data_IF_991292024637
#
_entry.id   IF_991292024637
#
_cell.length_a   1.000
_cell.length_b   1.000
_cell.length_c   1.000
_cell.angle_alpha   90.00
_cell.angle_beta   90.00
_cell.angle_gamma   90.00
#
_symmetry.space_group_name_H-M   'P 1'
#
loop_
_entity.id
_entity.type
_entity.pdbx_description
1 polymer ?
#
# COMPACT_ATOMS: atom_id res chain seq x y z
N UNK A 1 -3.73 2.30 16.26
CA UNK A 1 -4.21 0.54 16.37
C UNK A 1 -3.43 0.49 14.93
N UNK A 2 -3.05 -0.95 14.94
CA UNK A 2 -3.17 -1.59 13.57
C UNK A 2 -3.93 -3.05 13.87
N UNK A 3 -5.10 -3.12 12.95
CA UNK A 3 -5.87 -4.20 12.89
C UNK A 3 -4.95 -5.29 12.06
N UNK A 4 -5.04 -6.50 12.04
CA UNK A 4 -4.90 -7.70 11.69
C UNK A 4 -5.99 -8.06 11.46
N UNK A 5 -5.80 -9.29 10.26
CA UNK A 5 -7.01 -9.34 9.75
C UNK A 5 -6.94 -10.55 7.95
N UNK A 6 -7.52 -10.34 7.49
CA UNK A 6 -7.50 -11.33 6.12
C UNK A 6 -7.94 -10.65 4.78
N UNK A 7 -6.45 -10.36 4.02
CA UNK A 7 -6.99 -10.25 2.75
C UNK A 7 -8.21 -10.99 1.67
N UNK A 8 -8.75 -10.80 1.62
CA UNK A 8 -9.34 -11.27 -0.09
C UNK A 8 -9.25 -10.49 -1.29
N UNK A 9 -9.25 -11.07 -2.43
CA UNK A 9 -9.18 -10.50 -3.56
C UNK A 9 -10.25 -11.14 -4.79
N UNK A 10 -11.97 -10.80 -4.73
CA UNK A 10 -12.62 -11.07 -5.41
C UNK A 10 -12.36 -10.73 -6.98
N UNK A 11 -13.43 -11.02 -7.40
CA UNK A 11 -13.89 -10.49 -8.70
C UNK A 11 -13.92 -8.75 -9.16
N UNK A 12 -15.06 -8.44 -8.14
CA UNK A 12 -15.46 -7.54 -8.19
C UNK A 12 -14.96 -6.62 -6.85
N UNK A 13 -13.85 -7.06 -6.07
CA UNK A 13 -13.53 -5.66 -5.37
C UNK A 13 -12.62 -6.86 -4.40
N UNK A 14 -11.09 -5.82 -3.93
CA UNK A 14 -10.48 -5.94 -2.86
C UNK A 14 -11.26 -6.44 -1.48
N UNK A 15 -11.00 -7.00 -0.71
CA UNK A 15 -11.77 -6.94 1.04
C UNK A 15 -10.31 -7.17 1.94
N UNK A 16 -10.70 -6.72 3.00
CA UNK A 16 -10.16 -6.76 4.49
C UNK A 16 -11.40 -7.09 5.40
N UNK A 17 -10.74 -8.36 6.11
CA UNK A 17 -11.80 -8.73 7.33
C UNK A 17 -10.62 -8.96 8.41
N UNK A 18 -11.37 -8.01 9.42
CA UNK A 18 -10.27 -8.28 10.90
C UNK A 18 -10.83 -9.11 11.51
N UNK A 19 -9.29 -9.92 11.89
CA UNK A 19 -9.41 -10.96 12.57
C UNK A 19 -10.34 -11.47 14.36
N UNK A 20 -10.77 -10.10 14.89
CA UNK A 20 -10.83 -10.05 16.19
C UNK A 20 -12.81 -9.63 16.38
N UNK A 21 -13.17 -8.90 15.09
CA UNK A 21 -14.60 -8.28 15.14
C UNK A 21 -15.04 -8.46 13.64
N UNK A 22 -15.63 -9.58 13.20
CA UNK A 22 -16.03 -9.61 11.99
C UNK A 22 -17.08 -8.27 11.39
N UNK A 23 -17.52 -7.63 12.20
CA UNK A 23 -18.34 -6.23 11.97
C UNK A 23 -17.13 -5.43 10.95
N UNK A 24 -15.98 -5.33 11.58
CA UNK A 24 -14.90 -4.21 10.66
C UNK A 24 -14.33 -5.00 9.46
N UNK A 25 -14.92 -4.46 8.25
CA UNK A 25 -14.65 -4.64 7.50
C UNK A 25 -14.01 -3.65 6.71
N UNK A 26 -13.18 -3.78 5.46
CA UNK A 26 -13.02 -3.09 4.58
C UNK A 26 -13.63 -3.62 3.44
N UNK A 27 -14.22 -2.68 2.25
CA UNK A 27 -14.72 -3.26 0.91
C UNK A 27 -14.25 -2.33 -0.11
N UNK A 28 -12.92 -2.25 -1.47
CA UNK A 28 -13.20 -1.39 -2.36
C UNK A 28 -13.47 -2.04 -3.68
N UNK A 29 -14.65 -1.86 -3.90
CA UNK A 29 -14.93 -2.24 -5.38
C UNK A 29 -13.80 -1.44 -6.52
N UNK A 30 -13.31 -2.72 -7.65
CA UNK A 30 -12.33 -2.47 -8.40
C UNK A 30 -12.40 -1.31 -8.91
N UNK A 31 -14.01 -0.71 -9.18
CA UNK A 31 -14.48 0.38 -9.81
C UNK A 31 -14.13 2.06 -8.84
N UNK A 32 -14.09 1.90 -8.00
CA UNK A 32 -13.31 2.86 -6.41
C UNK A 32 -12.33 3.39 -7.16
N UNK A 33 -11.50 2.07 -7.34
CA UNK A 33 -10.06 2.13 -7.50
C UNK A 33 -9.34 3.18 -8.28
N UNK A 34 -8.65 4.49 -7.93
CA UNK A 34 -8.07 5.02 -8.25
C UNK A 34 -7.08 5.00 -8.99
N UNK A 35 -5.76 4.60 -7.96
CA UNK A 35 -4.88 4.44 -7.82
C UNK A 35 -4.02 3.07 -6.63
N UNK A 36 -3.26 2.09 -6.96
CA UNK A 36 -2.87 1.69 -6.29
C UNK A 36 -1.20 2.61 -5.81
N UNK A 37 -0.48 2.45 -4.77
CA UNK A 37 0.32 3.28 -4.26
C UNK A 37 1.48 2.36 -3.62
N UNK A 38 2.62 1.78 -3.99
CA UNK A 38 3.88 0.76 -3.78
C UNK A 38 4.45 1.24 -2.83
N UNK A 39 4.80 1.23 -1.78
CA UNK A 39 5.92 1.75 -1.06
C UNK A 39 7.22 0.65 -1.30
N UNK A 40 8.12 0.64 -1.98
CA UNK A 40 9.09 0.14 -1.82
C UNK A 40 10.68 0.48 -2.09
N UNK A 41 11.18 0.33 -0.99
CA UNK A 41 12.63 0.08 -0.51
C UNK A 41 13.67 -1.20 -1.14
N UNK A 42 15.18 -0.92 -0.33
CA UNK A 42 16.12 -1.49 -0.54
C UNK A 42 16.22 -1.86 -2.13
N UNK A 43 16.47 -0.82 -3.48
CA UNK A 43 16.36 -0.48 -4.18
C UNK A 43 15.23 -1.75 -5.39
N UNK A 44 14.05 -1.52 -5.02
CA UNK A 44 13.28 -2.40 -5.28
C UNK A 44 12.74 -3.96 -4.83
N UNK A 45 13.49 -4.03 -3.78
CA UNK A 45 13.49 -5.55 -3.41
C UNK A 45 12.69 -6.16 -2.08
N UNK A 46 12.28 -5.37 -1.30
CA UNK A 46 11.20 -5.06 0.05
C UNK A 46 9.98 -3.70 -0.28
N UNK A 47 8.90 -4.65 0.08
CA UNK A 47 7.76 -4.15 -0.14
C UNK A 47 6.87 -3.61 1.55
N UNK A 48 7.13 -2.90 2.21
CA UNK A 48 6.40 -3.13 3.78
C UNK A 48 5.09 -2.49 3.87
N UNK A 49 4.56 -2.15 2.67
CA UNK A 49 3.12 -1.59 2.32
C UNK A 49 2.46 -1.30 1.08
N UNK A 50 1.40 -1.30 0.46
CA UNK A 50 0.55 -0.54 -0.43
C UNK A 50 -0.55 -0.25 -0.15
N UNK A 51 -0.99 0.70 -0.86
CA UNK A 51 -2.03 1.75 0.13
C UNK A 51 -2.99 1.33 -1.34
N UNK A 52 -4.50 1.28 -1.53
CA UNK A 52 -5.35 1.76 -2.21
C UNK A 52 -6.09 2.73 -2.48
N UNK A 53 -5.83 4.13 -3.15
CA UNK A 53 -6.66 4.68 -3.33
C UNK A 53 -7.90 4.88 -4.19
N UNK A 54 -8.92 5.39 -3.29
CA UNK A 54 -10.01 5.17 -3.79
C UNK A 54 -10.50 6.77 -4.63
N UNK A 55 -11.48 6.84 -5.04
CA UNK A 55 -11.77 7.78 -5.96
C UNK A 55 -12.50 9.20 -5.26
N UNK A 56 -13.12 8.79 -4.15
CA UNK A 56 -13.74 9.10 -3.42
C UNK A 56 -13.51 9.07 -1.69
N UNK A 57 -13.62 8.11 -1.30
CA UNK A 57 -13.39 7.53 0.24
C UNK A 57 -11.95 7.18 0.59
N UNK A 58 -11.13 8.51 0.15
CA UNK A 58 -9.43 8.49 0.75
C UNK A 58 -8.60 7.44 -0.13
N UNK A 59 -7.56 7.32 1.08
CA UNK A 59 -6.33 5.89 1.13
C UNK A 59 -6.45 5.26 2.59
N UNK A 60 -6.60 3.79 1.97
CA UNK A 60 -6.70 2.76 2.63
C UNK A 60 -5.07 2.41 2.87
N UNK A 61 -4.60 1.66 3.70
CA UNK A 61 -2.85 1.00 3.84
C UNK A 61 -3.09 -0.49 4.02
N UNK A 62 -2.16 -1.14 3.79
CA UNK A 62 -2.25 -2.53 3.92
C UNK A 62 -0.98 -2.74 3.94
N UNK A 63 -0.63 -3.74 4.90
CA UNK A 63 0.62 -4.54 4.55
C UNK A 63 -0.05 -6.13 4.48
N UNK A 64 0.96 -6.91 4.00
CA UNK A 64 0.12 -8.30 3.75
C UNK A 64 1.92 -9.12 4.00
N UNK A 65 1.85 -10.53 4.54
CA UNK A 65 2.48 -11.35 4.60
C UNK A 65 3.72 -11.62 3.46
N UNK A 66 2.69 -11.82 2.14
CA UNK A 66 3.31 -11.84 0.75
C UNK A 66 2.87 -10.69 0.05
N UNK A 67 3.29 -9.21 0.35
CA UNK A 67 2.73 -8.47 -0.36
C UNK A 67 3.21 -8.37 -2.38
N UNK A 68 4.17 -9.41 -2.85
CA UNK A 68 4.14 -9.65 -4.01
C UNK A 68 3.14 -10.28 -4.87
N UNK A 69 2.72 -11.18 -4.33
CA UNK A 69 1.57 -11.96 -4.80
C UNK A 69 0.32 -11.27 -4.22
N UNK A 70 -0.53 -10.58 -3.73
CA UNK A 70 -1.09 -9.32 -3.72
C UNK A 70 -1.39 -8.38 -4.49
N UNK A 71 -0.25 -7.48 -4.93
CA UNK A 71 0.00 -7.07 -6.13
C UNK A 71 0.07 -7.46 -7.55
N UNK A 72 0.26 -8.46 -7.78
CA UNK A 72 -0.07 -9.39 -9.12
C UNK A 72 -1.37 -10.20 -9.39
N UNK A 73 -2.01 -10.26 -8.06
CA UNK A 73 -3.52 -10.56 -8.13
C UNK A 73 -4.08 -9.38 -8.25
N UNK A 74 -3.63 -7.89 -7.99
CA UNK A 74 -4.85 -6.77 -7.95
C UNK A 74 -4.48 -6.20 -9.04
N UNK A 75 -3.44 -6.40 -9.91
CA UNK A 75 -2.96 -6.76 -12.08
C UNK A 75 -3.44 -6.90 -12.56
N UNK A 76 -4.40 -7.71 -12.09
CA UNK A 76 -5.83 -8.44 -13.09
C UNK A 76 -6.74 -7.19 -13.44
N UNK A 77 -6.80 -6.88 -12.06
CA UNK A 77 -8.06 -5.66 -12.26
C UNK A 77 -8.05 -4.26 -12.27
N UNK A 78 -6.83 -4.09 -11.75
CA UNK A 78 -6.42 -2.53 -11.53
C UNK A 78 -5.12 -2.89 -12.79
N UNK A 79 -5.22 -1.36 -13.70
CA UNK A 79 -4.37 -1.37 -15.06
C UNK A 79 -3.03 -0.92 -14.32
N UNK A 80 -2.52 -1.38 -15.06
CA UNK A 80 -0.53 -0.99 -14.62
C UNK A 80 0.03 0.08 -14.21
N UNK A 81 -0.57 1.09 -14.85
CA UNK A 81 -0.14 2.29 -15.11
C UNK A 81 -0.94 3.25 -13.98
N UNK A 82 -1.88 2.61 -13.32
CA UNK A 82 -2.62 2.98 -11.92
C UNK A 82 -1.86 1.99 -10.90
N UNK A 83 -0.55 1.41 -10.85
CA UNK A 83 0.04 0.90 -9.97
C UNK A 83 1.39 1.49 -9.74
N UNK A 84 1.60 2.45 -9.08
CA UNK A 84 2.28 3.63 -8.96
C UNK A 84 3.66 3.33 -7.41
N UNK A 85 4.72 3.67 -7.57
CA UNK A 85 5.73 3.74 -6.13
C UNK A 85 5.14 5.07 -5.95
N UNK A 86 5.48 4.59 -4.89
CA UNK A 86 5.18 6.21 -3.68
C UNK A 86 6.45 6.94 -3.83
N UNK A 87 5.92 8.26 -4.70
CA UNK A 87 6.72 9.13 -4.30
C UNK A 87 7.76 10.11 -3.42
N UNK A 88 6.68 10.11 -2.10
CA UNK A 88 7.31 10.42 -0.93
C UNK A 88 8.17 9.63 -0.18
N UNK A 89 8.47 8.17 -0.36
CA UNK A 89 9.43 7.49 0.27
C UNK A 89 10.69 8.14 0.27
N UNK A 90 11.13 8.30 -1.54
CA UNK A 90 12.38 9.02 -1.89
C UNK A 90 12.80 10.47 -1.42
N UNK A 91 11.71 11.13 -0.86
CA UNK A 91 11.75 12.54 -0.20
C UNK A 91 12.21 11.98 1.47
N UNK A 92 11.78 11.21 2.19
CA UNK A 92 11.78 10.60 3.30
C UNK A 92 13.41 10.15 3.53
N UNK A 93 13.69 9.58 2.70
CA UNK A 93 15.23 9.07 2.23
C UNK A 93 16.22 10.62 2.27
N UNK A 94 15.67 11.29 0.89
CA UNK A 94 16.61 12.41 0.75
C UNK A 94 16.78 13.04 2.21
N UNK A 95 15.60 12.97 2.98
CA UNK A 95 15.65 14.37 4.19
C UNK A 95 16.36 13.53 5.54
N UNK A 96 16.33 11.95 5.86
CA UNK A 96 17.13 11.06 6.69
C UNK A 96 18.65 11.41 6.27
N UNK A 97 19.16 11.41 4.98
CA UNK A 97 20.12 11.60 4.65
C UNK A 97 21.02 12.76 4.75
N UNK A 98 20.19 14.26 4.16
CA UNK A 98 20.61 15.52 4.56
C UNK A 98 20.63 15.47 6.01
N UNK A 99 20.23 14.96 7.04
CA UNK A 99 20.43 15.66 8.46
C UNK A 99 21.71 14.50 9.07
N UNK A 100 22.02 13.65 8.34
CA UNK A 100 22.83 13.24 9.06
C UNK A 100 24.29 13.50 8.37
N UNK A 101 24.00 14.18 7.21
CA UNK A 101 25.22 15.10 6.85
C UNK A 101 25.53 16.26 7.34
N UNK A 102 24.24 16.85 8.05
CA UNK A 102 24.49 18.37 8.87
C UNK A 102 24.96 17.90 10.13
N UNK A 103 24.60 17.09 11.07
CA UNK A 103 25.21 16.71 12.21
C UNK A 103 26.89 16.59 11.80
N UNK A 104 27.72 16.73 11.51
CA UNK A 104 28.88 16.51 10.78
C UNK A 104 29.96 17.32 10.86
N UNK A 105 29.05 18.50 10.97
CA UNK A 105 29.43 20.23 10.35
C UNK A 105 29.45 20.87 12.00
N UNK A 106 28.92 20.49 13.23
CA UNK A 106 29.06 21.22 13.99
C UNK A 106 29.57 20.45 14.94
#
# INVERSE_FOLDING_TARGET
MTDYGKIMIGDRGFEFFNDRDVRKFVQIPWDEVDYVIVSVIFKGKWIPRFAMKTKKNGTYSFAAKDPKQVLRAIRNYVDPDRIVRSLGMWDVIKRGVKRLVTRKSH
#
